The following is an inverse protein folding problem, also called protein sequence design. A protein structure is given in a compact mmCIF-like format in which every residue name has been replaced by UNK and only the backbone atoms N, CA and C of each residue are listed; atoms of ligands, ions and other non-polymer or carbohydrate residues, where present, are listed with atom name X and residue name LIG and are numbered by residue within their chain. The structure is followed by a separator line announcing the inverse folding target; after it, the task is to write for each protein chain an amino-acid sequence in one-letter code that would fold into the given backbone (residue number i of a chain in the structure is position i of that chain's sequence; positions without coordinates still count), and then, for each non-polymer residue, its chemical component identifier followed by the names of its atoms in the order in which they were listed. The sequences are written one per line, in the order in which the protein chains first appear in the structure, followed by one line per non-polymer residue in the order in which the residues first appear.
data_IF_693698500391
#
_entry.id   IF_693698500391
#
_cell.length_a   1.000
_cell.length_b   1.000
_cell.length_c   1.000
_cell.angle_alpha   90.00
_cell.angle_beta   90.00
_cell.angle_gamma   90.00
#
_symmetry.space_group_name_H-M   'P 1'
#
loop_
_entity.id
_entity.type
_entity.pdbx_description
1 polymer ?
#
# COMPACT_ATOMS: atom_id res chain seq x y z
N UNK A 1 15.96 -13.51 -26.57
CA UNK A 1 15.66 -14.69 -25.78
C UNK A 1 16.57 -14.06 -24.69
N UNK A 2 16.41 -12.97 -24.13
CA UNK A 2 17.02 -12.78 -23.16
C UNK A 2 15.60 -12.80 -22.07
N UNK A 3 15.66 -13.79 -20.17
CA UNK A 3 15.32 -13.70 -19.36
C UNK A 3 15.90 -12.40 -18.13
N UNK A 4 15.20 -11.79 -18.19
CA UNK A 4 15.22 -10.80 -17.08
C UNK A 4 14.49 -10.94 -15.94
N UNK A 5 15.36 -11.73 -14.80
CA UNK A 5 15.35 -12.02 -13.44
C UNK A 5 14.83 -11.11 -12.70
N UNK A 6 13.36 -10.53 -12.51
CA UNK A 6 13.10 -9.58 -11.47
C UNK A 6 12.80 -10.26 -10.25
N UNK A 7 13.98 -10.18 -9.73
CA UNK A 7 14.42 -10.66 -8.05
C UNK A 7 15.05 -8.78 -7.76
N UNK A 8 14.73 -8.12 -7.91
CA UNK A 8 14.99 -7.00 -6.95
C UNK A 8 14.11 -5.90 -6.63
N UNK A 9 13.26 -6.01 -6.01
CA UNK A 9 12.55 -4.81 -5.30
C UNK A 9 12.13 -5.18 -3.64
N UNK A 10 13.40 -4.71 -3.10
CA UNK A 10 13.36 -4.94 -1.81
C UNK A 10 14.47 -3.62 -0.91
N UNK A 11 13.84 -2.99 -1.03
CA UNK A 11 14.66 -1.66 -0.42
C UNK A 11 15.11 -1.74 1.02
N UNK A 12 16.69 -1.84 0.98
CA UNK A 12 17.29 -1.53 2.87
C UNK A 12 16.79 -2.50 3.84
N UNK A 13 17.28 -3.43 4.20
CA UNK A 13 17.64 -4.01 5.19
C UNK A 13 19.35 -4.22 5.37
N UNK A 14 20.06 -3.40 5.81
CA UNK A 14 21.22 -3.06 6.27
C UNK A 14 22.14 -4.67 6.46
N UNK A 15 22.47 -5.34 5.85
CA UNK A 15 23.16 -6.52 6.21
C UNK A 15 24.79 -6.43 6.65
N UNK A 16 24.96 -6.21 7.92
CA UNK A 16 25.83 -7.01 8.23
C UNK A 16 26.22 -6.57 10.13
N UNK A 17 26.23 -7.77 10.65
CA UNK A 17 26.29 -7.66 12.06
C UNK A 17 24.65 -7.77 13.21
N UNK A 18 24.68 -8.55 13.89
CA UNK A 18 23.80 -8.98 15.03
C UNK A 18 22.75 -9.88 15.12
N UNK A 19 23.64 -10.85 15.43
CA UNK A 19 22.54 -12.40 16.03
C UNK A 19 22.19 -11.98 17.29
N UNK A 20 22.37 -11.41 18.16
CA UNK A 20 21.52 -10.69 19.27
C UNK A 20 20.47 -9.28 18.92
N UNK A 21 20.64 -8.91 17.83
CA UNK A 21 19.59 -7.67 18.00
C UNK A 21 18.29 -8.32 16.98
N UNK A 22 18.43 -9.51 16.30
CA UNK A 22 17.46 -10.34 16.01
C UNK A 22 16.84 -10.54 16.75
N UNK A 23 17.08 -11.14 17.74
CA UNK A 23 15.81 -11.70 18.73
C UNK A 23 15.12 -10.77 19.86
N UNK A 24 16.02 -9.77 19.71
CA UNK A 24 15.16 -8.59 20.34
C UNK A 24 13.86 -7.65 19.21
N UNK A 25 14.90 -7.37 17.75
CA UNK A 25 13.53 -7.04 16.84
C UNK A 25 12.21 -8.13 16.30
N UNK A 26 12.93 -9.20 16.60
CA UNK A 26 11.62 -10.46 16.83
C UNK A 26 10.56 -10.04 17.76
N UNK A 27 10.94 -9.92 19.23
CA UNK A 27 10.10 -9.67 20.14
C UNK A 27 9.65 -8.48 20.29
N UNK A 28 10.00 -7.74 19.57
CA UNK A 28 9.44 -6.24 19.84
C UNK A 28 8.48 -6.09 18.47
N UNK A 29 8.55 -6.67 17.45
CA UNK A 29 7.68 -7.25 16.24
C UNK A 29 6.40 -8.33 16.93
N UNK A 30 6.64 -8.87 17.68
CA UNK A 30 5.21 -9.66 18.04
C UNK A 30 4.43 -9.22 18.92
N UNK A 31 5.03 -8.44 19.92
CA UNK A 31 3.89 -7.03 21.34
C UNK A 31 3.42 -6.54 19.97
N UNK A 32 4.11 -5.88 18.62
CA UNK A 32 3.39 -4.75 18.57
C UNK A 32 2.07 -5.01 17.41
N UNK A 33 2.20 -6.65 17.20
CA UNK A 33 1.45 -7.55 16.11
C UNK A 33 0.43 -7.68 17.21
N UNK A 34 0.35 -7.78 18.37
CA UNK A 34 -0.35 -7.96 19.58
C UNK A 34 -1.67 -6.68 20.09
N UNK A 35 -1.02 -6.03 19.80
CA UNK A 35 -1.50 -4.58 20.36
C UNK A 35 -2.08 -4.57 19.02
N UNK A 36 -2.21 -4.61 17.72
CA UNK A 36 -2.75 -4.37 16.53
C UNK A 36 -4.13 -5.13 16.35
N UNK A 37 -3.50 -6.79 17.03
CA UNK A 37 -4.83 -7.13 16.99
C UNK A 37 -5.84 -7.36 17.90
N UNK A 38 -5.52 -6.84 18.98
CA UNK A 38 -6.41 -6.30 19.94
C UNK A 38 -7.04 -5.03 19.69
N UNK A 39 -6.31 -3.27 19.17
CA UNK A 39 -6.71 -3.01 18.64
C UNK A 39 -8.10 -2.99 17.07
N UNK A 40 -7.63 -4.29 16.66
CA UNK A 40 -8.38 -4.66 15.38
C UNK A 40 -9.53 -4.96 15.89
N UNK A 41 -9.49 -5.84 17.12
CA UNK A 41 -10.61 -6.65 17.64
C UNK A 41 -12.06 -5.19 18.21
N UNK A 42 -11.05 -4.75 18.57
CA UNK A 42 -11.58 -3.58 19.06
C UNK A 42 -12.27 -2.47 18.29
N UNK A 43 -11.83 -2.06 17.01
CA UNK A 43 -12.34 -1.82 16.11
C UNK A 43 -13.45 -2.58 15.21
N UNK A 44 -13.54 -3.79 15.44
CA UNK A 44 -14.62 -4.26 14.92
C UNK A 44 -16.23 -4.44 15.28
N UNK A 45 -15.70 -3.95 16.97
CA UNK A 45 -17.12 -3.68 17.40
C UNK A 45 -17.89 -2.82 16.73
N UNK A 46 -18.85 -2.89 17.42
CA UNK A 46 -20.46 -1.66 16.93
C UNK A 46 -20.31 -0.44 18.22
N UNK A 47 -19.96 -0.48 19.15
CA UNK A 47 -19.61 0.82 20.04
C UNK A 47 -18.37 1.03 19.84
N UNK A 48 -18.21 2.15 20.00
CA UNK A 48 -16.80 3.25 20.03
C UNK A 48 -16.20 2.57 21.25
N UNK A 49 -15.10 2.12 21.34
CA UNK A 49 -14.28 1.72 22.93
C UNK A 49 -13.98 3.48 23.46
N UNK A 50 -13.92 3.75 24.62
CA UNK A 50 -13.83 4.77 25.36
C UNK A 50 -11.89 4.34 25.31
N UNK A 51 -11.29 5.40 25.47
CA UNK A 51 -9.38 5.14 25.96
C UNK A 51 -9.53 4.09 27.32
N UNK A 52 -10.41 4.19 28.35
CA UNK A 52 -9.94 3.40 29.45
C UNK A 52 -10.45 1.95 29.46
N UNK A 53 -11.37 1.64 28.32
CA UNK A 53 -11.42 0.73 28.17
C UNK A 53 -10.80 -0.22 26.89
N UNK A 54 -10.02 0.96 26.02
CA UNK A 54 -9.01 0.23 25.23
C UNK A 54 -7.65 -0.09 26.41
N UNK A 55 -7.55 0.87 26.92
CA UNK A 55 -5.90 0.65 27.64
C UNK A 55 -6.39 -0.52 28.81
N UNK A 56 -7.62 -1.11 29.31
CA UNK A 56 -7.92 -2.17 29.83
C UNK A 56 -7.98 -3.52 28.95
N UNK A 57 -7.98 -3.20 27.85
CA UNK A 57 -7.84 -4.38 26.47
C UNK A 57 -6.54 -4.76 26.42
N UNK A 58 -6.13 -3.69 25.93
CA UNK A 58 -4.71 -3.91 25.40
C UNK A 58 -3.89 -4.85 26.40
N UNK A 59 -3.88 -4.03 28.29
CA UNK A 59 -3.01 -4.57 29.44
C UNK A 59 -3.48 -6.31 29.50
N UNK A 60 -5.04 -6.64 29.22
CA UNK A 60 -5.03 -7.87 29.36
C UNK A 60 -5.08 -8.84 28.41
N UNK A 61 -4.90 -8.26 27.31
CA UNK A 61 -3.97 -8.69 25.96
C UNK A 61 -2.36 -9.47 26.42
N UNK A 62 -1.66 -8.34 26.41
CA UNK A 62 -0.46 -8.13 26.72
C UNK A 62 -0.29 -9.14 27.93
N UNK A 63 -0.81 -9.22 29.02
CA UNK A 63 -0.23 -10.18 30.25
C UNK A 63 -0.95 -11.74 29.71
N UNK A 64 -2.29 -11.82 29.69
CA UNK A 64 -2.66 -13.47 28.87
C UNK A 64 -1.47 -14.14 28.06
N UNK A 65 -0.34 -13.27 27.59
CA UNK A 65 0.73 -14.40 26.79
C UNK A 65 1.99 -14.31 27.65
N UNK A 66 2.14 -13.39 28.52
CA UNK A 66 3.11 -13.83 29.82
C UNK A 66 3.08 -15.09 30.49
N UNK A 67 1.88 -15.69 30.99
CA UNK A 67 1.14 -16.77 31.30
C UNK A 67 1.51 -18.02 30.79
N UNK A 68 2.00 -17.93 29.48
CA UNK A 68 2.13 -19.08 27.95
C UNK A 68 3.45 -19.07 27.94
N UNK A 69 4.74 -18.45 28.16
CA UNK A 69 5.83 -18.35 28.04
C UNK A 69 6.99 -17.07 28.93
N UNK A 70 6.82 -18.30 30.19
CA UNK A 70 8.04 -18.18 31.14
C UNK A 70 9.16 -18.19 30.68
N UNK A 71 9.68 -16.84 30.37
CA UNK A 71 11.24 -16.33 30.81
C UNK A 71 11.44 -15.01 29.92
N UNK A 72 11.65 -13.70 30.46
CA UNK A 72 12.55 -12.71 29.59
C UNK A 72 11.25 -11.64 29.31
N UNK A 73 10.41 -11.11 30.50
CA UNK A 73 9.51 -10.14 30.26
C UNK A 73 10.30 -8.45 30.70
N UNK A 74 11.28 -8.79 31.13
CA UNK A 74 11.67 -7.25 31.09
C UNK A 74 11.69 -5.93 30.50
N UNK A 75 12.33 -6.01 29.50
CA UNK A 75 12.93 -5.35 28.47
C UNK A 75 12.03 -3.85 27.68
N UNK A 76 10.97 -4.80 26.83
CA UNK A 76 9.65 -4.33 26.50
C UNK A 76 8.89 -3.68 27.22
N UNK A 77 8.50 -4.37 28.57
CA UNK A 77 8.28 -3.43 29.36
C UNK A 77 9.39 -2.23 29.96
N UNK A 78 10.23 -2.04 29.93
CA UNK A 78 11.09 -0.66 30.39
C UNK A 78 11.10 0.03 29.25
N UNK A 79 10.96 -0.02 28.19
CA UNK A 79 11.08 0.86 26.76
C UNK A 79 9.31 1.42 27.13
N UNK A 80 8.26 0.72 27.49
CA UNK A 80 6.70 0.77 27.45
C UNK A 80 6.43 1.92 29.44
N UNK A 81 7.57 1.48 30.17
CA UNK A 81 6.94 1.36 31.57
C UNK A 81 7.96 2.42 31.99
N UNK A 82 9.17 3.40 31.41
CA UNK A 82 9.91 3.90 31.84
C UNK A 82 9.53 5.10 32.03
N UNK A 83 8.14 5.54 32.31
CA UNK A 83 7.96 5.93 33.43
C UNK A 83 6.08 6.03 34.22
N UNK A 84 5.51 4.66 33.91
CA UNK A 84 4.04 4.63 34.33
C UNK A 84 3.36 5.39 33.95
N UNK A 85 3.69 5.66 32.20
CA UNK A 85 2.59 5.87 31.13
C UNK A 85 1.69 4.68 30.74
N UNK A 86 0.46 5.07 30.37
CA UNK A 86 -0.44 4.26 29.61
C UNK A 86 -0.11 3.57 28.45
N UNK A 87 -0.75 2.54 28.05
CA UNK A 87 -0.39 2.22 26.46
C UNK A 87 -0.87 3.23 25.48
N UNK A 88 -1.70 3.31 26.17
CA UNK A 88 -2.82 4.44 24.89
C UNK A 88 -2.26 5.51 24.77
N UNK A 89 -1.40 6.24 25.59
CA UNK A 89 -0.40 7.09 25.66
C UNK A 89 0.79 7.26 24.50
N UNK A 90 1.02 6.16 25.05
CA UNK A 90 2.37 5.78 24.27
C UNK A 90 2.08 5.64 22.39
N UNK A 91 0.68 4.89 22.24
CA UNK A 91 0.14 4.69 20.83
C UNK A 91 -0.17 6.49 20.06
N UNK A 92 -0.79 6.75 21.32
CA UNK A 92 -1.11 8.40 20.94
C UNK A 92 -0.26 9.57 20.31
N UNK A 93 1.33 9.42 20.99
CA UNK A 93 2.58 10.00 20.75
C UNK A 93 2.90 9.11 19.75
N UNK A 94 3.01 8.03 19.29
CA UNK A 94 3.72 7.70 18.32
C UNK A 94 2.35 7.36 16.83
N UNK A 95 1.65 8.41 17.18
CA UNK A 95 0.64 8.53 15.70
C UNK A 95 -0.61 7.72 15.80
N UNK A 96 -0.92 6.42 16.68
CA UNK A 96 -1.73 5.60 16.03
C UNK A 96 -2.89 5.57 16.51
N UNK A 97 -3.14 6.32 17.28
CA UNK A 97 -4.74 6.66 18.67
C UNK A 97 -4.80 8.37 18.65
N UNK A 98 -5.88 8.57 18.65
CA UNK A 98 -6.77 10.04 18.63
C UNK A 98 -7.56 10.09 19.92
N UNK A 99 -8.08 11.12 20.52
CA UNK A 99 -8.73 11.33 21.53
C UNK A 99 -10.14 12.13 20.80
N UNK A 100 -10.72 11.32 19.76
CA UNK A 100 -11.96 11.44 19.38
C UNK A 100 -12.77 10.49 19.04
N UNK A 101 -13.99 10.59 18.77
CA UNK A 101 -15.70 9.76 18.01
C UNK A 101 -14.55 8.65 17.19
N UNK A 102 -13.90 9.48 16.35
CA UNK A 102 -12.72 8.96 15.40
C UNK A 102 -11.39 8.59 15.87
N UNK A 103 -11.22 7.75 16.78
CA UNK A 103 -10.48 7.10 17.95
C UNK A 103 -8.80 6.67 17.20
N UNK A 104 -8.83 6.40 15.62
CA UNK A 104 -8.07 5.66 14.86
C UNK A 104 -7.41 7.11 14.03
N UNK A 105 -5.78 7.10 13.92
CA UNK A 105 -5.14 7.74 12.90
C UNK A 105 -5.16 7.32 11.59
N UNK A 106 -4.96 7.95 10.84
CA UNK A 106 -4.60 7.27 9.49
C UNK A 106 -3.52 6.11 9.86
N UNK A 107 -2.53 6.42 10.45
CA UNK A 107 -1.39 5.16 10.61
C UNK A 107 -2.01 4.27 11.33
N UNK A 108 -2.82 4.14 11.98
CA UNK A 108 -3.48 3.16 13.21
C UNK A 108 -4.36 2.61 12.46
N UNK A 109 -5.28 3.17 11.67
CA UNK A 109 -6.07 2.54 10.40
C UNK A 109 -5.25 1.45 9.62
N UNK A 110 -4.39 2.15 8.81
CA UNK A 110 -3.53 1.44 7.87
C UNK A 110 -2.76 0.13 8.19
N UNK A 111 -2.44 0.42 9.48
CA UNK A 111 -1.49 -0.76 10.02
C UNK A 111 -2.23 -1.92 10.39
N UNK A 112 -3.75 -1.52 10.72
CA UNK A 112 -4.47 -2.42 11.30
C UNK A 112 -5.22 -3.27 10.00
N UNK A 113 -5.03 -2.74 9.09
CA UNK A 113 -5.90 -2.94 7.96
C UNK A 113 -5.00 -3.69 7.53
N UNK A 114 -3.74 -3.66 7.53
CA UNK A 114 -2.33 -4.32 6.88
C UNK A 114 -2.41 -5.79 7.52
N UNK A 115 -2.67 -5.63 8.91
CA UNK A 115 -2.01 -6.72 9.63
C UNK A 115 -3.51 -7.86 9.45
N UNK A 116 -4.82 -7.21 9.22
CA UNK A 116 -5.98 -7.70 8.75
C UNK A 116 -6.20 -8.53 7.85
N UNK A 117 -5.14 -7.62 6.05
CA UNK A 117 -5.18 -8.16 5.04
C UNK A 117 -4.58 -9.24 4.40
N UNK A 118 -3.24 -9.37 5.59
CA UNK A 118 -2.40 -10.21 6.25
C UNK A 118 -2.60 -11.34 6.61
N UNK A 119 -3.85 -11.17 7.56
CA UNK A 119 -4.41 -12.76 8.14
C UNK A 119 -5.45 -13.01 7.40
N UNK A 120 -6.31 -12.18 6.13
CA UNK A 120 -7.34 -13.11 5.51
C UNK A 120 -6.15 -13.45 4.16
N UNK A 121 -5.44 -13.40 3.72
CA UNK A 121 -4.95 -13.39 2.15
C UNK A 121 -3.61 -14.83 2.87
N UNK A 122 -3.68 -15.03 4.49
CA UNK A 122 -2.60 -16.25 4.70
C UNK A 122 -3.19 -17.61 3.85
N UNK A 123 -3.99 -18.12 3.60
CA UNK A 123 -4.86 -18.89 3.58
C UNK A 123 -5.51 -19.31 1.87
N UNK A 124 -5.07 -17.86 1.50
CA UNK A 124 -5.26 -17.57 -0.52
C UNK A 124 -3.93 -18.23 -0.95
N UNK A 125 -4.08 -19.69 -1.34
CA UNK A 125 -2.89 -20.21 -2.17
C UNK A 125 -2.39 -19.22 -3.29
N UNK A 126 -1.12 -19.07 -3.79
CA UNK A 126 -0.73 -18.55 -4.61
C UNK A 126 -0.93 -18.88 -6.26
N UNK A 127 -2.52 -18.83 -6.32
CA UNK A 127 -2.50 -18.26 -7.63
C UNK A 127 -2.12 -17.00 -8.44
N UNK A 128 -2.25 -17.26 -9.31
CA UNK A 128 -0.96 -16.01 -10.17
C UNK A 128 -2.24 -14.45 -10.06
N UNK A 129 -1.30 -13.91 -9.45
CA UNK A 129 -2.20 -12.65 -9.43
C UNK A 129 -1.90 -12.03 -10.82
N UNK A 130 -3.04 -11.69 -11.60
CA UNK A 130 -3.12 -11.10 -12.48
C UNK A 130 -3.38 -9.19 -11.60
N UNK A 131 -2.46 -9.07 -12.03
CA UNK A 131 -1.70 -7.53 -12.25
C UNK A 131 -2.80 -6.60 -12.66
N UNK A 132 -3.51 -6.64 -13.76
CA UNK A 132 -4.17 -6.25 -14.25
C UNK A 132 -3.44 -5.20 -15.05
N UNK A 133 -2.22 -5.82 -15.37
CA UNK A 133 -1.15 -5.33 -16.13
C UNK A 133 -1.95 -5.19 -17.51
N UNK A 134 -1.80 -4.12 -18.40
CA UNK A 134 -1.92 -4.03 -20.07
C UNK A 134 -0.95 -3.89 -20.40
N UNK A 135 -0.80 -4.77 -20.98
CA UNK A 135 0.96 -5.30 -21.75
C UNK A 135 0.85 -4.62 -23.20
N UNK A 136 -0.51 -3.56 -23.43
CA UNK A 136 -0.24 -2.86 -25.07
C UNK A 136 0.05 -1.71 -24.62
N UNK A 137 1.45 -1.50 -25.35
CA UNK A 137 2.04 -0.45 -25.50
C UNK A 137 1.61 -0.30 -26.90
N UNK A 138 0.53 0.43 -27.10
CA UNK A 138 -0.34 1.07 -28.21
C UNK A 138 -0.90 2.49 -28.06
N UNK A 139 -2.04 3.07 -29.00
CA UNK A 139 -2.44 4.46 -28.69
C UNK A 139 -3.19 4.20 -28.00
N UNK A 140 -3.01 5.12 -26.38
CA UNK A 140 -3.26 4.89 -24.98
C UNK A 140 -3.84 6.80 -25.36
N UNK A 141 -4.78 6.71 -24.07
CA UNK A 141 -5.35 8.28 -23.67
C UNK A 141 -4.40 9.16 -22.72
N UNK A 142 -3.51 8.70 -22.42
CA UNK A 142 -2.42 9.34 -21.51
C UNK A 142 -1.03 9.31 -22.11
N UNK A 143 -0.59 11.33 -22.59
CA UNK A 143 0.78 11.18 -23.31
C UNK A 143 1.65 11.05 -21.92
N UNK A 144 2.98 10.39 -22.28
CA UNK A 144 3.69 10.50 -21.23
C UNK A 144 4.79 11.07 -22.16
N UNK A 145 5.85 11.41 -20.87
CA UNK A 145 7.08 12.37 -21.05
C UNK A 145 8.02 12.05 -22.24
N UNK A 146 8.61 10.63 -22.41
CA UNK A 146 9.26 9.66 -23.18
C UNK A 146 8.69 9.75 -24.82
N UNK A 147 9.54 10.04 -25.69
CA UNK A 147 9.23 10.03 -27.76
C UNK A 147 9.96 8.95 -27.83
N UNK A 148 9.36 8.53 -29.09
CA UNK A 148 9.98 7.72 -30.21
C UNK A 148 9.23 7.97 -31.47
N UNK A 149 10.42 7.61 -32.40
CA UNK A 149 10.28 7.88 -33.63
C UNK A 149 8.95 8.27 -34.30
N UNK A 150 8.41 9.16 -34.81
CA UNK A 150 7.32 9.42 -35.40
C UNK A 150 7.31 7.86 -37.13
N UNK A 151 5.44 7.63 -36.49
CA UNK A 151 5.68 6.38 -37.78
C UNK A 151 4.03 6.93 -38.67
N UNK A 152 4.63 6.57 -40.02
CA UNK A 152 3.56 7.25 -41.04
C UNK A 152 2.33 6.59 -41.06
N UNK A 153 1.13 7.70 -40.95
CA UNK A 153 0.21 6.94 -40.26
C UNK A 153 -0.42 7.14 -38.59
N UNK A 154 0.65 7.40 -38.03
CA UNK A 154 0.53 7.89 -36.60
C UNK A 154 -0.16 9.35 -36.81
N UNK A 155 -1.05 9.27 -35.63
CA UNK A 155 -1.84 11.10 -35.46
C UNK A 155 -0.63 12.06 -34.89
N UNK A 156 -1.17 13.22 -35.73
CA UNK A 156 -0.52 14.51 -35.82
C UNK A 156 -0.70 15.26 -34.46
N UNK A 157 -1.58 14.52 -33.60
CA UNK A 157 -1.87 15.22 -32.39
C UNK A 157 -0.82 15.34 -31.32
N UNK A 158 -0.01 13.67 -31.47
CA UNK A 158 0.87 13.46 -30.82
C UNK A 158 2.64 13.62 -30.80
N UNK A 159 2.85 14.95 -31.80
CA UNK A 159 4.02 14.82 -32.30
C UNK A 159 4.32 15.87 -31.62
N UNK A 160 5.87 15.53 -31.12
CA UNK A 160 7.07 16.06 -30.40
C UNK A 160 7.33 17.33 -30.61
N UNK A 161 7.28 18.58 -31.13
CA UNK A 161 7.64 19.49 -31.60
C UNK A 161 8.73 20.13 -31.32
N UNK A 162 9.06 19.79 -29.74
CA UNK A 162 10.67 20.35 -29.29
C UNK A 162 11.77 19.37 -29.37
N UNK A 163 11.19 17.79 -29.36
CA UNK A 163 12.38 16.83 -29.63
C UNK A 163 12.59 17.06 -31.40
N UNK A 164 11.67 17.13 -32.03
CA UNK A 164 11.36 17.12 -33.47
C UNK A 164 12.71 18.04 -34.23
N UNK A 165 12.48 19.29 -33.19
CA UNK A 165 13.51 20.60 -33.65
C UNK A 165 14.56 20.54 -33.31
N UNK A 166 14.93 19.41 -31.73
CA UNK A 166 16.21 19.38 -31.62
C UNK A 166 16.86 18.39 -32.27
N UNK A 167 16.21 17.34 -33.06
CA UNK A 167 16.41 16.61 -34.06
C UNK A 167 17.08 16.78 -35.03
N UNK A 168 16.60 18.04 -35.84
CA UNK A 168 16.76 18.70 -37.13
C UNK A 168 17.81 19.53 -36.56
N UNK A 169 17.89 20.47 -36.19
CA UNK A 169 19.23 21.05 -35.33
C UNK A 169 20.42 20.47 -35.47
N UNK A 170 20.28 19.29 -34.39
CA UNK A 170 21.46 18.54 -34.16
C UNK A 170 21.21 17.75 -35.54
N UNK A 171 21.08 17.18 -36.51
CA UNK A 171 21.20 16.58 -38.23
C UNK A 171 21.92 18.25 -38.72
N UNK A 172 21.28 19.14 -39.01
CA UNK A 172 22.12 19.87 -39.69
C UNK A 172 23.38 20.28 -38.99
N UNK A 173 23.34 20.52 -37.87
CA UNK A 173 25.00 20.41 -37.15
C UNK A 173 25.50 19.75 -37.19
N UNK A 174 25.53 18.51 -37.78
CA UNK A 174 26.49 17.49 -37.89
C UNK A 174 27.03 17.30 -39.70
N UNK A 175 26.11 18.12 -40.58
CA UNK A 175 26.15 18.39 -41.87
C UNK A 175 27.26 19.61 -42.14
N UNK A 176 27.92 20.35 -41.12
CA UNK A 176 28.43 21.25 -41.28
C UNK A 176 27.95 22.74 -42.24
N UNK A 177 26.78 22.23 -42.25
CA UNK A 177 25.71 23.68 -42.98
C UNK A 177 25.70 24.53 -41.96
N UNK A 178 25.79 25.99 -42.65
CA UNK A 178 25.33 26.67 -41.36
C UNK A 178 23.79 27.21 -41.59
N UNK A 179 23.26 26.87 -40.21
CA UNK A 179 21.82 27.33 -39.75
C UNK A 179 20.72 28.06 -39.94
N UNK A 180 20.19 27.78 -41.19
CA UNK A 180 19.00 28.50 -42.15
C UNK A 180 17.66 28.71 -41.62
N UNK A 181 16.90 29.98 -41.67
CA UNK A 181 15.33 29.37 -41.57
C UNK A 181 15.25 30.06 -43.03
N UNK A 182 13.99 28.91 -42.92
CA UNK A 182 13.16 27.91 -42.30
C UNK A 182 14.17 26.66 -42.59
N UNK A 183 13.86 26.57 -41.20
CA UNK A 183 14.18 25.14 -40.83
C UNK A 183 13.88 23.91 -41.99
N UNK A 184 14.59 22.73 -42.16
CA UNK A 184 14.47 21.65 -43.33
C UNK A 184 14.44 20.67 -42.49
N UNK A 185 13.01 20.22 -42.33
CA UNK A 185 12.33 19.51 -41.32
C UNK A 185 12.93 18.15 -42.12
N UNK A 186 13.10 16.84 -41.84
CA UNK A 186 13.25 15.39 -42.16
C UNK A 186 12.22 14.43 -41.60
N UNK A 187 11.11 13.26 -42.30
CA UNK A 187 10.78 12.64 -41.38
C UNK A 187 11.81 11.82 -40.54
N UNK A 188 13.01 11.92 -40.62
CA UNK A 188 13.60 11.05 -39.77
C UNK A 188 13.84 11.74 -38.28
N UNK A 189 13.92 13.33 -38.54
CA UNK A 189 13.92 13.99 -37.20
C UNK A 189 12.75 13.98 -36.53
N UNK A 190 11.65 13.75 -36.99
CA UNK A 190 10.29 13.86 -36.43
C UNK A 190 10.08 12.40 -35.63
N UNK A 191 9.59 13.69 -34.08
CA UNK A 191 9.17 12.44 -32.72
C UNK A 191 8.11 12.95 -32.38
N UNK A 192 7.63 11.53 -32.24
CA UNK A 192 6.20 11.59 -31.31
C UNK A 192 5.93 10.92 -29.85
N UNK A 193 5.48 11.53 -28.61
CA UNK A 193 5.16 11.16 -27.48
C UNK A 193 4.58 10.11 -27.66
N UNK A 194 4.86 8.88 -26.46
CA UNK A 194 4.38 7.91 -26.19
C UNK A 194 3.03 8.26 -25.60
N UNK A 195 2.68 6.87 -25.86
CA UNK A 195 1.25 6.97 -25.16
C UNK A 195 0.94 5.63 -24.52
N UNK A 196 0.42 5.99 -23.11
CA UNK A 196 0.24 4.33 -22.30
C UNK A 196 -1.68 4.73 -21.92
N UNK A 197 -2.13 3.42 -21.89
CA UNK A 197 -3.38 3.25 -21.95
C UNK A 197 -3.56 3.10 -20.17
N UNK A 198 -4.03 3.86 -19.60
CA UNK A 198 -4.87 4.27 -18.32
C UNK A 198 -5.89 3.62 -18.16
N UNK A 199 -6.34 2.39 -17.68
CA UNK A 199 -7.81 1.56 -17.28
C UNK A 199 -8.30 2.14 -15.74
N UNK A 200 -9.20 3.15 -15.73
CA UNK A 200 -9.42 3.07 -14.60
C UNK A 200 -11.11 2.59 -14.16
N UNK A 201 -11.15 1.73 -12.69
CA UNK A 201 -12.36 0.95 -12.19
C UNK A 201 -13.22 1.73 -10.95
N UNK A 202 -14.10 1.75 -11.20
CA UNK A 202 -15.27 2.39 -10.28
C UNK A 202 -15.63 1.15 -8.99
N UNK A 203 -15.16 1.18 -7.99
CA UNK A 203 -15.57 -0.05 -6.90
C UNK A 203 -16.57 0.21 -6.37
N UNK A 204 -17.75 -0.13 -6.06
CA UNK A 204 -18.40 -0.30 -5.34
C UNK A 204 -19.28 -1.02 -4.22
N UNK A 205 -18.81 -0.81 -3.03
CA UNK A 205 -18.94 -1.38 -2.26
C UNK A 205 -20.20 -1.85 -1.12
N UNK A 206 -21.07 -2.73 -1.14
CA UNK A 206 -22.48 -3.01 -0.54
C UNK A 206 -22.35 -4.16 0.21
N UNK A 207 -22.72 -3.79 1.49
CA UNK A 207 -22.92 -4.81 2.95
C UNK A 207 -24.28 -4.48 3.27
N UNK A 208 -24.79 -5.60 3.65
CA UNK A 208 -25.76 -6.15 4.72
C UNK A 208 -25.64 -5.59 5.93
N UNK A 209 -26.48 -4.84 6.21
CA UNK A 209 -26.84 -4.86 7.29
C UNK A 209 -28.40 -5.53 7.97
N UNK A 210 -28.94 -6.67 7.26
CA UNK A 210 -29.99 -6.96 8.03
C UNK A 210 -29.87 -7.81 9.37
N UNK A 211 -30.52 -8.38 10.43
CA UNK A 211 -30.80 -8.77 11.19
C UNK A 211 -29.30 -9.90 11.18
N UNK A 212 -30.22 -10.47 10.30
CA UNK A 212 -28.67 -12.23 10.23
C UNK A 212 -27.60 -11.85 10.20
N UNK A 213 -26.95 -10.77 9.76
CA UNK A 213 -25.81 -10.04 9.83
C UNK A 213 -25.08 -10.23 11.01
N UNK A 214 -26.13 -10.09 12.50
CA UNK A 214 -25.81 -9.65 13.50
C UNK A 214 -25.30 -11.00 14.16
N UNK A 215 -25.94 -11.95 13.98
CA UNK A 215 -25.61 -13.52 14.33
C UNK A 215 -24.39 -13.83 13.98
N UNK A 216 -23.96 -14.61 15.11
CA UNK A 216 -22.74 -15.45 14.81
C UNK A 216 -23.25 -16.85 13.90
N UNK A 217 -21.52 -16.56 12.72
CA UNK A 217 -21.17 -17.80 12.02
C UNK A 217 -20.76 -18.80 12.85
N UNK A 218 -21.23 -20.46 13.01
CA UNK A 218 -20.40 -21.55 13.28
C UNK A 218 -19.30 -21.44 14.64
N UNK A 219 -18.93 -22.15 14.91
CA UNK A 219 -18.25 -22.76 16.32
C UNK A 219 -17.14 -21.57 16.49
N UNK A 220 -16.60 -20.59 15.84
CA UNK A 220 -15.80 -19.69 16.00
C UNK A 220 -16.47 -18.25 16.77
N UNK A 221 -17.36 -18.52 16.92
CA UNK A 221 -18.15 -17.07 18.14
C UNK A 221 -18.15 -15.54 17.42
N UNK A 222 -17.44 -15.17 16.05
CA UNK A 222 -17.39 -14.34 14.86
C UNK A 222 -18.91 -13.91 14.27
N UNK A 223 -19.38 -12.87 14.59
CA UNK A 223 -20.59 -12.51 13.57
C UNK A 223 -19.97 -12.41 11.50
N UNK A 224 -21.40 -12.46 11.01
CA UNK A 224 -20.82 -12.03 9.66
C UNK A 224 -20.62 -10.71 9.20
N UNK A 225 -21.22 -9.99 10.01
CA UNK A 225 -20.94 -8.33 9.79
C UNK A 225 -19.73 -8.19 10.67
N UNK A 226 -18.53 -8.85 11.19
CA UNK A 226 -17.25 -8.57 11.50
C UNK A 226 -16.22 -9.04 10.26
N UNK A 227 -17.24 -10.24 10.20
CA UNK A 227 -16.17 -10.84 8.54
C UNK A 227 -16.46 -9.72 7.78
N UNK A 228 -17.61 -9.39 7.48
CA UNK A 228 -17.45 -8.59 6.10
C UNK A 228 -16.96 -7.45 6.24
N UNK A 229 -16.72 -6.64 7.37
CA UNK A 229 -15.36 -5.31 7.92
C UNK A 229 -14.21 -5.49 7.76
N UNK A 230 -13.87 -7.14 7.98
CA UNK A 230 -12.79 -7.32 7.49
C UNK A 230 -12.52 -7.57 6.08
N UNK A 231 -12.93 -7.99 5.24
CA UNK A 231 -13.28 -8.37 4.17
C UNK A 231 -12.96 -6.66 3.32
N UNK A 232 -14.55 -5.95 3.79
CA UNK A 232 -14.14 -4.72 3.24
C UNK A 232 -12.49 -3.70 2.99
N UNK A 233 -12.44 -3.56 4.80
CA UNK A 233 -11.47 -3.31 4.83
C UNK A 233 -10.20 -3.81 4.58
N UNK A 234 -9.84 -4.94 4.40
CA UNK A 234 -8.75 -5.45 3.87
C UNK A 234 -8.77 -5.31 2.21
N UNK A 235 -10.41 -5.08 1.39
CA UNK A 235 -10.36 -4.90 0.14
C UNK A 235 -9.89 -3.21 -0.15
N UNK A 236 -10.62 -2.30 0.61
CA UNK A 236 -10.32 -0.68 0.77
C UNK A 236 -8.45 -0.60 0.76
N UNK A 237 -7.87 -1.36 1.69
CA UNK A 237 -6.40 -1.34 1.67
C UNK A 237 -5.39 -1.69 0.16
N UNK A 238 -6.00 -3.03 -0.59
CA UNK A 238 -5.73 -3.59 -1.34
C UNK A 238 -5.71 -2.41 -3.02
N UNK A 239 -6.72 -2.23 -2.65
CA UNK A 239 -7.35 -1.04 -4.11
C UNK A 239 -6.53 0.59 -3.75
N UNK A 240 -6.51 0.58 -2.70
CA UNK A 240 -5.56 1.80 -1.68
C UNK A 240 -4.22 1.82 -1.72
N UNK A 241 -3.24 0.76 -2.21
CA UNK A 241 -2.26 0.49 -2.65
C UNK A 241 -2.22 -0.01 -3.70
N UNK A 242 -2.87 -0.90 -4.85
CA UNK A 242 -2.47 -1.43 -5.95
C UNK A 242 -2.37 -0.76 -7.02
N UNK A 243 -4.08 0.04 -6.71
CA UNK A 243 -5.35 0.69 -7.60
C UNK A 243 -5.39 2.72 -7.15
N UNK A 244 -4.28 3.02 -7.17
CA UNK A 244 -4.99 4.47 -6.46
C UNK A 244 -5.47 5.48 -7.09
N UNK A 245 -5.65 4.92 -8.66
CA UNK A 245 -6.84 6.11 -9.58
C UNK A 245 -7.67 5.69 -9.58
N UNK A 246 -8.23 4.02 -8.79
CA UNK A 246 -9.38 4.04 -8.92
C UNK A 246 -10.62 4.66 -7.69
N UNK A 247 -11.54 4.98 -8.56
CA UNK A 247 -12.62 5.49 -7.64
C UNK A 247 -13.57 4.48 -6.66
N UNK A 248 -13.47 4.60 -5.32
CA UNK A 248 -14.16 3.91 -4.23
C UNK A 248 -15.43 4.38 -3.65
N UNK A 249 -16.35 3.52 -3.76
CA UNK A 249 -17.75 4.48 -2.95
C UNK A 249 -18.90 3.32 -2.16
#
# INVERSE_FOLDING_TARGET
MLQHSTSNFVYFLNKNKEDGKKSRDSLLKAKLQQILETLSKQAMKEKTPDLEELESALQNALSKEQDEKSHTSSEFEEQTYEGGQSITKFLQEKGYLRDNKKWLTHKGFFSIGWKILQDVTKDLSSSEFGMHETNFSGEGNVIIDTTKKFEKGNDIKFLCVPQTILNTIQRISKSDTKISFPLNLHPEDLEEFETLEDVRVAVVYCIDLSSTMKFALGKNGKSRIEAAKKALWSLYLLNKKFFPNDSLS
#
